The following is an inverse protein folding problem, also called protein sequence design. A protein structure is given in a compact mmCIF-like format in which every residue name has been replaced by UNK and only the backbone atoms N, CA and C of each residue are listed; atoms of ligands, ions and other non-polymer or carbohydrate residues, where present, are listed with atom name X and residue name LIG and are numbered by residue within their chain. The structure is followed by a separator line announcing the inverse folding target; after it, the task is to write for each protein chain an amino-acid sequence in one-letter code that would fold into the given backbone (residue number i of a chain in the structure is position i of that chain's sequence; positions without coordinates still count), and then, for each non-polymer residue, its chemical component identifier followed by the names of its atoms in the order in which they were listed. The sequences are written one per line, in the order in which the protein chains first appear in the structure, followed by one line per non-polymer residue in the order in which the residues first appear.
data_IF_507811213954
#
_entry.id   IF_507811213954
#
_cell.length_a   1.000
_cell.length_b   1.000
_cell.length_c   1.000
_cell.angle_alpha   90.00
_cell.angle_beta   90.00
_cell.angle_gamma   90.00
#
_symmetry.space_group_name_H-M   'P 1'
#
loop_
_entity.id
_entity.type
_entity.pdbx_description
1 polymer ?
#
# COMPACT_ATOMS: atom_id res chain seq x y z
N UNK A 1 -16.01 -7.69 -15.21
CA UNK A 1 -15.77 -9.15 -15.09
C UNK A 1 -15.44 -9.22 -13.99
N UNK A 2 -16.00 -10.12 -12.97
CA UNK A 2 -16.19 -10.53 -12.39
C UNK A 2 -14.51 -10.85 -11.53
N UNK A 3 -13.35 -10.67 -10.74
CA UNK A 3 -12.37 -11.13 -10.03
C UNK A 3 -12.58 -12.07 -9.15
N UNK A 4 -12.16 -13.32 -10.03
CA UNK A 4 -11.99 -14.68 -9.69
C UNK A 4 -11.41 -14.85 -8.02
N UNK A 5 -10.49 -14.25 -8.01
CA UNK A 5 -9.63 -14.40 -6.65
C UNK A 5 -10.16 -13.97 -5.52
N UNK A 6 -11.28 -12.48 -5.81
CA UNK A 6 -12.13 -12.24 -4.57
C UNK A 6 -13.16 -13.12 -4.89
N UNK A 7 -13.66 -13.73 -5.58
CA UNK A 7 -15.03 -14.47 -5.43
C UNK A 7 -14.48 -15.42 -5.26
N UNK A 8 -13.65 -16.17 -5.29
CA UNK A 8 -12.76 -17.65 -4.68
C UNK A 8 -12.79 -17.22 -3.33
N UNK A 9 -12.49 -15.85 -2.53
CA UNK A 9 -11.57 -15.69 -1.28
C UNK A 9 -13.17 -15.78 -0.31
N UNK A 10 -13.86 -15.14 -0.64
CA UNK A 10 -15.07 -14.77 -0.26
C UNK A 10 -16.23 -15.90 0.17
N UNK A 11 -16.24 -17.02 -1.09
CA UNK A 11 -17.31 -18.34 -0.91
C UNK A 11 -16.46 -19.15 0.27
N UNK A 12 -14.91 -19.34 -0.01
CA UNK A 12 -13.97 -20.37 0.80
C UNK A 12 -14.37 -19.55 2.10
N UNK A 13 -13.97 -18.57 2.63
CA UNK A 13 -14.30 -17.80 3.84
C UNK A 13 -15.99 -18.10 4.43
N UNK A 14 -17.06 -18.42 3.54
CA UNK A 14 -18.52 -18.39 3.85
C UNK A 14 -18.71 -20.29 4.17
N UNK A 15 -17.83 -20.98 3.49
CA UNK A 15 -17.70 -22.37 3.58
C UNK A 15 -17.25 -22.63 5.02
N UNK A 16 -16.17 -22.17 5.04
CA UNK A 16 -15.27 -22.37 6.57
C UNK A 16 -16.30 -21.85 7.35
N UNK A 17 -16.82 -20.67 7.48
CA UNK A 17 -17.63 -20.21 8.47
C UNK A 17 -18.90 -20.88 8.40
N UNK A 18 -19.56 -21.21 7.76
CA UNK A 18 -21.04 -22.80 7.96
C UNK A 18 -20.37 -24.07 8.21
N UNK A 19 -19.06 -24.63 7.91
CA UNK A 19 -18.78 -25.73 8.33
C UNK A 19 -18.75 -26.08 10.41
N UNK A 20 -18.03 -24.58 10.88
CA UNK A 20 -17.79 -24.19 11.55
C UNK A 20 -18.94 -23.63 12.83
N UNK A 21 -20.22 -23.19 12.05
CA UNK A 21 -21.09 -22.38 13.03
C UNK A 21 -22.31 -22.98 12.79
N UNK A 22 -22.49 -23.36 11.62
CA UNK A 22 -24.14 -23.22 10.78
C UNK A 22 -24.50 -22.35 10.25
N UNK A 23 -23.69 -21.18 10.46
CA UNK A 23 -24.50 -19.77 9.48
C UNK A 23 -24.24 -20.01 8.02
N UNK A 24 -25.40 -20.01 7.42
CA UNK A 24 -25.14 -19.53 6.23
C UNK A 24 -25.61 -18.38 5.25
N UNK A 25 -24.04 -18.26 4.63
CA UNK A 25 -24.08 -16.77 3.87
C UNK A 25 -24.31 -16.83 2.46
N UNK A 26 -24.68 -15.99 1.78
CA UNK A 26 -24.34 -16.01 0.28
C UNK A 26 -23.98 -14.92 -0.03
N UNK A 27 -22.90 -15.11 -0.80
CA UNK A 27 -21.96 -13.56 -1.83
C UNK A 27 -22.46 -13.18 -2.97
N UNK A 28 -23.13 -12.24 -3.30
CA UNK A 28 -23.76 -11.31 -4.39
C UNK A 28 -22.36 -10.33 -4.54
N UNK A 29 -21.84 -10.91 -5.81
CA UNK A 29 -20.41 -9.64 -6.45
C UNK A 29 -21.42 -9.12 -6.84
N UNK A 30 -20.49 -7.62 -6.96
CA UNK A 30 -20.96 -6.40 -8.22
C UNK A 30 -20.00 -6.70 -9.05
N UNK A 31 -20.02 -5.76 -10.31
CA UNK A 31 -19.21 -6.11 -11.17
C UNK A 31 -17.88 -4.87 -11.15
N UNK A 32 -16.83 -5.57 -11.18
CA UNK A 32 -15.55 -4.75 -11.15
C UNK A 32 -15.59 -3.44 -11.83
N UNK A 33 -15.87 -3.04 -10.57
CA UNK A 33 -15.44 -1.14 -10.02
C UNK A 33 -13.97 -1.29 -10.13
N UNK A 34 -12.76 -0.48 -11.04
CA UNK A 34 -11.92 -0.95 -10.94
C UNK A 34 -11.36 0.30 -9.82
N UNK A 35 -12.31 0.77 -8.93
CA UNK A 35 -12.08 1.48 -7.58
C UNK A 35 -12.00 0.87 -6.40
N UNK A 36 -10.47 1.08 -5.67
CA UNK A 36 -10.21 0.53 -5.00
C UNK A 36 -11.55 1.11 -3.67
N UNK A 37 -11.64 2.48 -4.09
CA UNK A 37 -12.68 3.19 -2.60
C UNK A 37 -14.04 2.30 -3.07
N UNK A 38 -14.51 1.33 -3.38
CA UNK A 38 -15.77 0.52 -3.90
C UNK A 38 -16.20 -0.68 -3.05
N UNK A 39 -17.45 -1.16 -2.74
CA UNK A 39 -17.88 -2.43 -2.23
C UNK A 39 -17.49 -3.24 -3.56
N UNK A 40 -16.96 -4.04 -3.06
CA UNK A 40 -16.88 -5.37 -3.66
C UNK A 40 -17.86 -6.66 -3.83
N UNK A 41 -18.97 -6.15 -3.29
CA UNK A 41 -20.52 -6.36 -3.30
C UNK A 41 -21.48 -6.79 -1.85
N UNK A 42 -21.94 -8.21 -1.91
CA UNK A 42 -23.43 -8.01 -0.58
C UNK A 42 -22.50 -9.73 0.02
N UNK A 43 -22.85 -9.32 1.29
CA UNK A 43 -23.00 -11.04 1.64
C UNK A 43 -23.94 -10.88 2.43
N UNK A 44 -25.26 -11.59 2.15
CA UNK A 44 -26.68 -12.03 3.00
C UNK A 44 -25.98 -12.93 4.26
N UNK A 45 -26.06 -12.68 5.34
CA UNK A 45 -26.21 -14.01 6.25
C UNK A 45 -27.43 -13.92 7.30
N UNK A 46 -27.70 -15.40 7.44
CA UNK A 46 -28.96 -15.51 8.35
C UNK A 46 -28.41 -15.67 9.76
N UNK A 47 -28.26 -15.39 10.68
CA UNK A 47 -27.80 -15.72 12.46
C UNK A 47 -28.98 -15.59 12.94
N UNK A 48 -29.19 -16.39 13.43
CA UNK A 48 -30.60 -16.88 14.66
C UNK A 48 -31.92 -16.66 13.50
N UNK A 49 -32.29 -16.17 13.62
CA UNK A 49 -33.98 -15.51 12.38
C UNK A 49 -33.79 -14.69 11.92
N UNK A 50 -32.56 -13.62 12.16
CA UNK A 50 -32.35 -12.27 11.30
C UNK A 50 -31.10 -12.78 9.99
N UNK A 51 -31.88 -12.07 8.91
CA UNK A 51 -31.28 -11.74 7.41
C UNK A 51 -30.42 -10.66 7.67
N UNK A 52 -29.08 -10.90 7.96
CA UNK A 52 -28.33 -9.97 7.92
C UNK A 52 -27.47 -9.07 6.37
N UNK A 53 -27.95 -8.06 5.76
CA UNK A 53 -27.07 -8.13 4.78
C UNK A 53 -25.86 -6.74 4.93
N UNK A 54 -24.60 -7.26 4.69
CA UNK A 54 -23.16 -6.55 4.95
C UNK A 54 -22.72 -5.62 3.37
N UNK A 55 -22.33 -4.88 3.22
CA UNK A 55 -21.71 -4.36 2.35
C UNK A 55 -20.10 -5.15 2.57
N UNK A 56 -19.49 -5.37 1.33
CA UNK A 56 -18.57 -5.98 1.32
C UNK A 56 -17.02 -5.68 0.41
N UNK A 57 -15.88 -5.90 1.20
CA UNK A 57 -15.13 -5.59 0.67
C UNK A 57 -13.28 -6.09 0.75
N UNK A 58 -13.31 -6.71 -0.48
CA UNK A 58 -12.50 -7.69 -0.24
C UNK A 58 -11.00 -7.08 -0.06
N UNK A 59 -10.33 -7.87 0.53
CA UNK A 59 -8.51 -7.36 0.96
C UNK A 59 -7.75 -8.89 0.98
N UNK A 60 -7.29 -9.34 0.25
CA UNK A 60 -6.72 -10.49 0.17
C UNK A 60 -5.09 -10.62 1.24
N UNK A 61 -4.76 -9.55 1.41
CA UNK A 61 -3.40 -9.20 1.91
C UNK A 61 -3.69 -7.42 2.54
N UNK A 62 -4.77 -8.03 4.03
CA UNK A 62 -5.13 -6.90 4.60
C UNK A 62 -4.14 -6.31 5.57
N UNK A 63 -3.53 -5.00 5.13
CA UNK A 63 -2.58 -4.76 6.05
C UNK A 63 -2.47 -2.83 6.54
N UNK A 64 -2.29 -2.73 7.87
CA UNK A 64 -2.43 -1.46 8.58
C UNK A 64 -2.87 -0.75 7.49
N UNK A 65 -2.07 -0.36 6.03
CA UNK A 65 -2.11 0.85 5.57
C UNK A 65 -3.43 0.98 4.83
N UNK A 66 -3.93 -0.30 4.99
CA UNK A 66 -5.81 -0.01 4.30
C UNK A 66 -6.76 0.43 4.84
N UNK A 67 -6.34 0.29 6.43
CA UNK A 67 -7.35 0.85 7.55
C UNK A 67 -7.93 2.02 7.47
N UNK A 68 -7.49 3.35 7.06
CA UNK A 68 -7.75 4.53 6.81
C UNK A 68 -8.81 4.91 6.34
N UNK A 69 -8.81 3.80 5.00
CA UNK A 69 -9.53 3.91 4.09
C UNK A 69 -10.80 2.97 4.40
N UNK A 70 -10.46 1.98 4.69
CA UNK A 70 -11.65 1.26 5.38
C UNK A 70 -12.46 1.39 5.80
N UNK A 71 -11.84 2.69 7.29
CA UNK A 71 -12.75 3.82 8.15
C UNK A 71 -13.74 4.33 7.38
N UNK A 72 -13.17 4.77 5.93
CA UNK A 72 -14.03 6.01 5.49
C UNK A 72 -14.94 5.57 4.96
N UNK A 73 -15.05 4.01 4.15
CA UNK A 73 -16.02 3.00 3.60
C UNK A 73 -16.87 2.97 4.65
N UNK A 74 -16.56 2.49 5.70
CA UNK A 74 -17.19 1.90 6.95
C UNK A 74 -18.27 3.23 7.31
N UNK A 75 -17.85 4.31 7.43
CA UNK A 75 -19.15 5.30 7.30
C UNK A 75 -19.93 5.78 6.64
N UNK A 76 -19.23 5.34 5.41
CA UNK A 76 -19.93 5.42 3.96
C UNK A 76 -21.31 4.96 4.46
N UNK A 77 -20.93 3.39 4.15
CA UNK A 77 -21.67 2.26 4.12
C UNK A 77 -21.88 0.88 5.07
N UNK A 78 -21.75 1.27 6.03
CA UNK A 78 -22.79 0.78 6.96
C UNK A 78 -23.68 -0.41 6.93
N UNK A 79 -24.17 -1.40 7.23
CA UNK A 79 -22.72 -2.22 7.81
C UNK A 79 -21.69 -2.97 6.70
N UNK A 80 -20.48 -3.04 6.88
CA UNK A 80 -19.84 -3.52 6.23
C UNK A 80 -18.60 -4.52 7.03
N UNK A 81 -18.94 -5.97 5.64
CA UNK A 81 -17.39 -6.51 6.13
C UNK A 81 -16.46 -6.68 5.77
N UNK A 82 -14.76 -7.00 5.75
CA UNK A 82 -13.88 -6.61 5.35
C UNK A 82 -13.41 -8.41 5.34
N UNK A 83 -13.43 -8.71 4.12
CA UNK A 83 -13.03 -10.28 3.56
C UNK A 83 -11.65 -10.50 3.43
N UNK A 84 -10.77 -11.10 4.17
CA UNK A 84 -9.15 -11.38 4.15
C UNK A 84 -8.63 -12.62 3.82
N UNK A 85 -7.64 -13.02 3.80
CA UNK A 85 -7.06 -14.65 3.79
C UNK A 85 -7.07 -14.46 5.52
N UNK A 86 -6.05 -13.65 6.08
CA UNK A 86 -5.96 -13.09 7.09
C UNK A 86 -5.65 -11.49 7.69
N UNK A 87 -6.26 -11.60 8.85
CA UNK A 87 -6.42 -10.36 9.80
C UNK A 87 -5.26 -10.25 10.58
N UNK A 88 -4.26 -9.79 10.90
CA UNK A 88 -3.06 -9.56 11.88
C UNK A 88 -3.64 -9.00 13.30
N UNK A 89 -3.33 -9.72 14.48
CA UNK A 89 -3.68 -8.95 15.77
C UNK A 89 -4.15 -7.44 15.71
N UNK A 90 -3.27 -6.73 15.65
CA UNK A 90 -3.49 -5.62 15.20
C UNK A 90 -4.21 -4.61 14.47
N UNK A 91 -4.50 -5.12 13.64
CA UNK A 91 -5.97 -5.07 12.49
C UNK A 91 -6.89 -5.57 12.99
N UNK A 92 -7.20 -6.55 13.61
CA UNK A 92 -8.06 -7.24 14.05
C UNK A 92 -8.61 -6.00 15.21
N UNK A 93 -7.75 -5.71 16.26
CA UNK A 93 -8.15 -4.55 17.59
C UNK A 93 -8.57 -3.54 16.40
N UNK A 94 -7.94 -2.83 15.92
CA UNK A 94 -8.32 -1.02 15.34
C UNK A 94 -9.76 -1.65 14.40
N UNK A 95 -10.50 -2.43 13.63
CA UNK A 95 -11.70 -2.67 12.88
C UNK A 95 -12.51 -3.04 14.16
N UNK A 96 -12.49 -3.99 15.40
CA UNK A 96 -13.08 -3.87 16.34
C UNK A 96 -13.39 -2.42 16.80
N UNK A 97 -12.40 -1.88 17.18
CA UNK A 97 -12.50 -0.46 17.68
C UNK A 97 -13.57 0.54 16.78
N UNK A 98 -13.55 0.64 16.19
CA UNK A 98 -14.18 1.13 14.51
C UNK A 98 -15.65 0.04 14.09
N UNK A 99 -16.07 -0.39 15.13
CA UNK A 99 -17.14 -1.65 14.89
C UNK A 99 -17.14 -2.51 13.48
N UNK A 100 -16.26 -2.33 12.68
CA UNK A 100 -15.97 -3.01 11.26
C UNK A 100 -15.92 -4.51 11.45
N UNK A 101 -16.93 -5.05 10.79
CA UNK A 101 -16.66 -6.75 11.06
C UNK A 101 -15.75 -7.09 10.01
N UNK A 102 -14.92 -8.06 9.98
CA UNK A 102 -14.32 -9.04 9.36
C UNK A 102 -14.99 -10.96 9.56
N UNK A 103 -14.19 -11.20 8.39
CA UNK A 103 -14.46 -12.78 7.79
C UNK A 103 -13.18 -13.05 6.91
N UNK A 104 -12.63 -13.59 7.87
CA UNK A 104 -10.98 -15.08 7.73
C UNK A 104 -11.49 -15.87 6.22
N UNK A 105 -10.83 -15.95 5.57
CA UNK A 105 -11.04 -17.39 4.62
C UNK A 105 -10.93 -19.00 5.69
N UNK A 106 -10.74 -18.57 7.00
CA UNK A 106 -10.18 -20.21 7.51
C UNK A 106 -11.77 -19.77 8.70
N UNK A 107 -12.83 -19.00 8.53
CA UNK A 107 -13.77 -19.29 9.35
C UNK A 107 -13.71 -18.40 10.17
N UNK A 108 -12.60 -17.67 10.60
CA UNK A 108 -12.26 -16.45 12.10
C UNK A 108 -13.01 -15.46 11.58
N UNK A 109 -13.95 -15.01 12.33
CA UNK A 109 -15.18 -13.73 11.66
C UNK A 109 -15.53 -13.46 13.47
N UNK A 110 -15.28 -11.84 13.17
CA UNK A 110 -15.85 -11.01 14.19
C UNK A 110 -17.26 -10.00 13.69
N UNK A 111 -17.93 -10.32 13.94
CA UNK A 111 -19.34 -8.93 14.07
C UNK A 111 -19.76 -8.51 15.14
N UNK A 112 -20.15 -7.26 15.23
CA UNK A 112 -21.15 -7.00 16.12
C UNK A 112 -22.32 -5.65 15.55
N UNK A 113 -23.34 -6.01 16.03
CA UNK A 113 -24.31 -5.48 15.68
C UNK A 113 -25.62 -5.32 16.31
N UNK A 114 -26.13 -4.60 16.82
CA UNK A 114 -26.94 -4.41 17.63
C UNK A 114 -27.55 -5.29 19.01
N UNK A 115 -27.91 -6.32 19.02
CA UNK A 115 -28.02 -7.31 20.11
C UNK A 115 -26.91 -8.77 19.70
N UNK A 116 -26.61 -8.38 18.34
CA UNK A 116 -25.61 -9.48 17.98
C UNK A 116 -24.39 -9.52 18.47
N UNK A 117 -23.67 -9.72 18.92
CA UNK A 117 -22.09 -10.49 18.75
C UNK A 117 -21.64 -12.04 18.54
N UNK A 118 -21.21 -11.84 17.10
CA UNK A 118 -20.62 -13.31 16.27
C UNK A 118 -18.43 -13.16 16.75
N UNK A 119 -18.10 -14.07 17.58
CA UNK A 119 -17.00 -13.88 17.67
C UNK A 119 -16.18 -15.41 18.02
N UNK A 120 -15.47 -15.71 16.71
CA UNK A 120 -14.99 -16.91 16.25
C UNK A 120 -13.32 -16.39 15.92
N UNK A 121 -12.60 -17.52 17.04
CA UNK A 121 -11.26 -17.33 16.34
C UNK A 121 -10.58 -18.35 16.76
N UNK A 122 -9.12 -18.83 16.59
CA UNK A 122 -8.60 -19.74 16.98
C UNK A 122 -8.61 -21.17 15.49
N UNK A 123 -9.51 -20.92 14.31
CA UNK A 123 -9.02 -21.66 13.23
C UNK A 123 -7.95 -21.42 12.79
N UNK A 124 -7.15 -22.92 12.54
CA UNK A 124 -5.95 -22.85 11.83
C UNK A 124 -5.88 -22.36 10.80
N UNK A 125 -4.82 -21.14 10.13
CA UNK A 125 -4.88 -20.82 9.02
C UNK A 125 -4.38 -22.12 7.72
N UNK A 126 -5.55 -22.14 6.95
CA UNK A 126 -5.76 -22.58 5.52
C UNK A 126 -3.93 -22.43 5.23
N UNK A 127 -3.58 -23.94 4.46
CA UNK A 127 -1.98 -23.85 4.05
C UNK A 127 -2.26 -23.20 2.93
N UNK A 128 -1.25 -22.26 2.59
CA UNK A 128 -1.45 -21.19 1.66
C UNK A 128 -0.41 -22.07 1.02
N UNK A 129 -0.94 -22.32 -0.50
CA UNK A 129 0.12 -22.99 -1.39
C UNK A 129 1.36 -22.05 -1.32
N UNK A 130 2.69 -22.74 -0.91
CA UNK A 130 3.70 -21.78 -0.85
C UNK A 130 3.69 -20.85 -2.72
N UNK A 131 3.03 -19.84 -2.42
CA UNK A 131 2.97 -18.81 -3.24
C UNK A 131 4.84 -19.06 -3.91
N UNK A 132 4.90 -19.43 -4.87
CA UNK A 132 6.13 -19.24 -5.63
C UNK A 132 6.22 -17.57 -5.77
N UNK A 133 7.51 -17.28 -5.09
CA UNK A 133 8.46 -15.77 -5.43
C UNK A 133 7.59 -15.15 -6.21
N UNK A 134 6.88 -14.33 -6.32
CA UNK A 134 6.66 -12.91 -7.44
C UNK A 134 7.86 -12.26 -7.35
N UNK A 135 8.52 -12.59 -8.86
CA UNK A 135 9.80 -11.52 -8.60
C UNK A 135 9.22 -10.03 -9.26
N UNK A 136 8.25 -9.60 -9.02
CA UNK A 136 8.05 -8.30 -9.17
C UNK A 136 8.08 -7.53 -7.94
N UNK A 137 7.50 -8.91 -6.85
CA UNK A 137 7.58 -7.80 -5.71
C UNK A 137 8.98 -8.24 -4.71
N UNK A 138 9.98 -8.23 -5.39
CA UNK A 138 10.97 -8.83 -4.17
C UNK A 138 11.50 -7.37 -4.47
N UNK A 139 12.85 -7.15 -3.99
CA UNK A 139 13.05 -5.48 -3.56
C UNK A 139 13.86 -5.20 -4.91
N UNK A 140 14.51 -5.75 -5.67
CA UNK A 140 14.97 -5.41 -6.86
C UNK A 140 13.23 -5.27 -7.86
N UNK A 141 12.63 -6.13 -7.80
CA UNK A 141 11.06 -6.23 -8.88
C UNK A 141 10.91 -4.81 -8.27
N UNK A 142 10.82 -3.96 -7.02
CA UNK A 142 9.81 -3.70 -6.64
C UNK A 142 10.48 -1.95 -7.08
N UNK A 143 11.81 -1.92 -7.30
CA UNK A 143 12.40 -1.42 -8.51
C UNK A 143 12.39 -0.68 -9.61
N UNK A 144 11.97 -1.99 -10.47
CA UNK A 144 11.77 -1.82 -11.76
C UNK A 144 10.05 -1.98 -11.84
N UNK A 145 9.35 -1.53 -11.08
CA UNK A 145 7.53 -1.82 -10.83
C UNK A 145 7.38 -0.25 -10.53
N UNK A 146 8.23 0.29 -10.28
CA UNK A 146 7.97 1.60 -9.81
C UNK A 146 8.43 2.42 -10.84
N UNK A 147 9.63 2.18 -11.63
CA UNK A 147 9.72 2.51 -13.05
C UNK A 147 8.47 2.93 -14.38
N UNK A 148 8.18 1.81 -13.87
CA UNK A 148 7.08 1.61 -14.56
C UNK A 148 5.65 1.97 -14.22
N UNK A 149 5.26 2.37 -12.68
CA UNK A 149 4.23 2.90 -12.33
C UNK A 149 4.44 4.21 -12.52
N UNK A 150 5.59 5.02 -12.58
CA UNK A 150 6.04 6.42 -13.07
C UNK A 150 5.48 6.92 -14.66
N UNK A 151 6.21 6.07 -15.25
CA UNK A 151 5.77 5.65 -16.66
C UNK A 151 5.49 5.09 -17.39
N UNK A 152 4.26 4.78 -17.72
CA UNK A 152 3.81 3.79 -18.70
C UNK A 152 4.87 3.55 -19.90
N UNK A 153 5.05 4.38 -20.66
CA UNK A 153 5.66 4.16 -21.46
C UNK A 153 7.22 3.14 -21.09
N UNK A 154 7.37 3.41 -20.15
CA UNK A 154 8.75 2.37 -19.66
C UNK A 154 8.42 0.96 -19.98
N UNK A 155 7.29 0.37 -20.07
CA UNK A 155 6.82 -1.59 -20.48
C UNK A 155 6.82 -1.55 -21.57
N UNK A 156 7.48 -0.62 -22.80
CA UNK A 156 7.28 -1.33 -23.80
C UNK A 156 8.65 -0.64 -24.17
N UNK A 157 9.87 0.00 -23.51
CA UNK A 157 11.31 0.35 -23.89
C UNK A 157 12.15 -1.12 -23.61
N UNK A 158 13.12 -0.84 -24.51
CA UNK A 158 14.72 -1.75 -24.82
C UNK A 158 14.82 -2.41 -22.91
N UNK A 159 14.72 -3.70 -22.48
CA UNK A 159 15.13 -4.11 -21.02
C UNK A 159 16.59 -3.55 -20.06
N UNK A 160 17.28 -2.90 -21.62
CA UNK A 160 18.60 -2.52 -20.91
C UNK A 160 18.23 -1.45 -20.21
N UNK A 161 17.37 -0.46 -21.23
CA UNK A 161 17.43 0.95 -20.47
C UNK A 161 16.51 0.88 -19.52
N UNK A 162 15.61 0.14 -19.43
CA UNK A 162 14.99 -0.33 -17.91
C UNK A 162 15.43 -0.72 -16.67
N UNK A 163 16.48 -1.61 -17.14
CA UNK A 163 17.76 -2.53 -16.43
C UNK A 163 18.44 -1.04 -15.24
N UNK A 164 18.82 -0.37 -16.57
CA UNK A 164 19.68 1.07 -16.17
C UNK A 164 18.93 2.08 -15.06
N UNK A 165 17.44 2.15 -15.38
CA UNK A 165 17.02 3.12 -14.88
C UNK A 165 16.45 3.18 -13.48
N UNK A 166 16.52 1.50 -13.71
CA UNK A 166 15.77 0.91 -11.82
C UNK A 166 17.35 0.96 -11.28
N UNK A 167 18.25 0.65 -11.72
CA UNK A 167 19.52 0.46 -11.36
C UNK A 167 19.70 -1.38 -10.69
N UNK A 168 19.52 -2.18 -11.96
CA UNK A 168 19.15 -3.76 -11.81
C UNK A 168 19.94 -4.41 -12.74
N UNK A 169 19.95 -5.46 -12.60
CA UNK A 169 20.65 -6.46 -13.53
C UNK A 169 19.42 -6.93 -14.57
N UNK A 170 20.10 -6.72 -16.02
CA UNK A 170 19.31 -7.00 -16.92
C UNK A 170 18.37 -7.99 -16.80
N UNK A 171 18.50 -9.56 -16.69
CA UNK A 171 17.49 -10.45 -16.39
C UNK A 171 16.57 -10.16 -15.45
N UNK A 172 16.48 -9.48 -14.47
CA UNK A 172 15.60 -9.41 -13.58
C UNK A 172 14.15 -8.49 -14.32
N UNK A 173 14.77 -7.90 -14.79
CA UNK A 173 13.46 -7.25 -15.88
C UNK A 173 13.19 -8.06 -16.78
N UNK A 174 13.24 -9.06 -17.05
CA UNK A 174 12.20 -9.81 -17.76
C UNK A 174 11.53 -11.00 -16.76
N UNK A 175 12.32 -11.38 -15.59
CA UNK A 175 11.07 -12.07 -14.56
C UNK A 175 10.25 -11.54 -13.55
N UNK A 176 10.71 -10.00 -14.03
CA UNK A 176 9.31 -8.59 -13.02
C UNK A 176 8.23 -8.67 -14.12
N UNK A 177 8.48 -8.47 -15.44
CA UNK A 177 7.26 -8.33 -16.69
C UNK A 177 6.67 -9.73 -16.59
N UNK A 178 7.38 -11.08 -16.26
CA UNK A 178 6.76 -12.23 -16.56
C UNK A 178 5.66 -12.08 -14.84
N UNK A 179 6.28 -11.89 -14.10
CA UNK A 179 5.34 -11.65 -12.81
C UNK A 179 4.31 -10.55 -12.50
N UNK A 180 4.80 -9.79 -13.36
CA UNK A 180 3.25 -8.91 -13.50
C UNK A 180 2.51 -9.40 -14.58
N UNK A 181 2.58 -9.96 -15.00
CA UNK A 181 1.85 -10.75 -16.47
C UNK A 181 1.11 -12.07 -15.60
N UNK A 182 1.90 -12.77 -14.78
CA UNK A 182 1.33 -14.15 -13.91
C UNK A 182 0.71 -13.43 -12.78
N UNK A 183 0.29 -12.17 -12.12
CA UNK A 183 -0.57 -11.25 -11.56
C UNK A 183 -1.89 -10.68 -12.46
N UNK A 184 -1.75 -10.80 -13.87
CA UNK A 184 -2.48 -10.21 -14.45
C UNK A 184 -2.62 -8.42 -14.48
N UNK A 185 -0.97 -8.14 -13.79
CA UNK A 185 -1.27 -6.27 -13.84
C UNK A 185 -1.01 -5.95 -15.14
N UNK A 186 -0.51 -6.77 -16.00
CA UNK A 186 -0.27 -6.48 -17.42
C UNK A 186 -0.26 -7.42 -18.20
N UNK A 187 -1.05 -6.50 -19.63
CA UNK A 187 -1.56 -7.69 -20.89
C UNK A 187 -0.32 -7.57 -21.82
N UNK A 188 -0.26 -8.37 -22.57
CA UNK A 188 0.79 -8.23 -24.05
C UNK A 188 -0.19 -8.49 -25.08
N UNK A 189 -0.13 -7.00 -25.74
CA UNK A 189 -0.49 -7.20 -26.83
C UNK A 189 0.10 -6.98 -27.85
N UNK A 190 -0.29 -8.67 -29.02
CA UNK A 190 0.46 -8.36 -29.89
C UNK A 190 2.08 -9.21 -29.68
N UNK A 191 2.94 -8.88 -30.48
CA UNK A 191 4.51 -9.92 -30.37
C UNK A 191 5.23 -8.86 -29.32
N UNK A 192 4.84 -7.55 -28.96
CA UNK A 192 5.97 -6.76 -28.26
C UNK A 192 5.24 -6.09 -27.38
N UNK A 193 4.32 -5.66 -27.23
CA UNK A 193 3.50 -4.32 -27.17
C UNK A 193 3.07 -4.67 -25.27
N UNK A 194 3.30 -4.08 -24.33
CA UNK A 194 2.23 -4.27 -23.09
C UNK A 194 1.78 -2.91 -22.92
N UNK A 195 0.68 -3.52 -22.09
CA UNK A 195 0.07 -2.04 -21.29
C UNK A 195 -0.59 -2.81 -20.21
N UNK A 196 -0.65 -1.92 -18.82
CA UNK A 196 -1.39 -2.24 -17.61
C UNK A 196 -2.81 -2.81 -18.22
N UNK A 197 -3.28 -3.34 -17.26
CA UNK A 197 -4.66 -4.14 -17.32
C UNK A 197 -5.10 -3.27 -15.79
N UNK A 198 -3.96 -3.48 -14.64
CA UNK A 198 -5.05 -2.69 -13.46
C UNK A 198 -3.71 -2.24 -12.78
N UNK A 199 -3.73 -0.91 -13.03
CA UNK A 199 -2.51 0.04 -13.22
C UNK A 199 -2.85 0.59 -10.86
N UNK A 200 -4.49 0.50 -10.63
CA UNK A 200 -4.70 0.95 -9.43
C UNK A 200 -3.79 -0.13 -8.50
N UNK A 201 -4.66 -1.31 -8.65
CA UNK A 201 -4.71 -2.61 -7.87
C UNK A 201 -2.74 -3.08 -7.59
N UNK A 202 -2.09 -2.94 -8.82
CA UNK A 202 -1.00 -2.68 -8.61
C UNK A 202 0.04 -1.97 -7.62
N UNK A 203 -0.63 -0.42 -7.68
CA UNK A 203 -0.10 0.59 -7.14
C UNK A 203 -0.19 0.39 -5.23
N UNK A 204 -1.43 -0.04 -5.63
CA UNK A 204 -1.85 -0.54 -3.93
C UNK A 204 -0.68 -1.57 -3.43
N UNK A 205 -0.27 -2.65 -4.42
CA UNK A 205 0.19 -4.13 -3.80
C UNK A 205 1.91 -3.29 -3.93
N UNK A 206 2.42 -2.62 -4.71
CA UNK A 206 3.31 -1.64 -4.69
C UNK A 206 3.56 -1.13 -3.38
N UNK A 207 3.10 -0.26 -2.75
CA UNK A 207 3.23 0.97 -1.54
C UNK A 207 3.07 -0.18 -0.26
N UNK A 208 2.35 -1.21 -0.08
CA UNK A 208 2.63 -2.21 0.56
C UNK A 208 4.10 -2.99 0.60
N UNK A 209 3.99 -3.52 -0.34
CA UNK A 209 5.78 -3.88 -0.56
C UNK A 209 6.72 -3.47 -0.52
N UNK A 210 6.57 -1.98 -0.97
CA UNK A 210 7.74 -1.03 -0.92
C UNK A 210 8.16 -0.95 0.65
N UNK A 211 6.88 -0.28 1.54
CA UNK A 211 7.38 -0.44 3.03
C UNK A 211 7.80 -1.49 3.79
N UNK A 212 7.35 -2.68 3.24
CA UNK A 212 7.52 -4.18 3.87
C UNK A 212 9.38 -4.32 3.28
N UNK A 213 9.40 -4.00 2.18
CA UNK A 213 10.60 -5.01 1.86
C UNK A 213 12.02 -3.90 1.68
N UNK A 214 11.13 -2.89 0.46
CA UNK A 214 12.52 -1.83 -0.30
C UNK A 214 12.62 -0.80 0.89
N UNK A 215 12.04 -0.25 1.70
CA UNK A 215 12.10 1.06 2.29
C UNK A 215 12.93 0.95 3.45
N UNK A 216 13.10 -0.61 4.34
CA UNK A 216 13.72 -0.57 5.28
C UNK A 216 15.13 -1.15 4.37
N UNK A 217 15.25 -1.46 3.27
CA UNK A 217 16.76 -1.75 2.94
C UNK A 217 17.65 -0.39 2.21
N UNK A 218 16.88 0.57 2.53
CA UNK A 218 17.24 1.73 1.82
C UNK A 218 17.78 2.82 3.05
N UNK A 219 17.51 1.99 4.02
CA UNK A 219 17.60 3.15 5.25
C UNK A 219 19.18 3.45 5.80
N UNK A 220 19.42 4.35 5.98
CA UNK A 220 20.73 5.09 6.37
C UNK A 220 20.80 5.10 7.95
N UNK A 221 19.80 5.53 8.29
CA UNK A 221 19.11 5.82 9.73
C UNK A 221 18.28 6.56 10.25
N UNK A 222 18.15 6.92 11.83
CA UNK A 222 17.33 7.50 12.11
C UNK A 222 17.71 8.78 13.38
N UNK A 223 17.96 10.07 12.80
CA UNK A 223 18.78 11.46 13.51
C UNK A 223 17.62 12.25 13.64
N UNK A 224 18.52 12.62 14.83
CA UNK A 224 17.50 14.54 15.12
C UNK A 224 18.65 15.17 14.75
N UNK A 225 18.27 16.96 14.94
CA UNK A 225 18.75 17.68 14.62
C UNK A 225 19.58 18.05 15.93
N UNK A 226 20.76 18.63 15.79
CA UNK A 226 21.58 19.45 17.00
C UNK A 226 21.00 20.21 17.62
N UNK A 227 20.10 21.13 17.42
CA UNK A 227 18.77 22.09 17.23
C UNK A 227 17.63 22.04 17.28
N UNK A 228 17.03 22.38 18.68
CA UNK A 228 15.69 21.90 17.89
C UNK A 228 14.72 22.99 17.01
N UNK A 229 15.40 24.01 16.72
CA UNK A 229 14.67 25.17 15.75
C UNK A 229 15.10 24.66 14.72
N UNK A 230 16.09 23.79 14.17
CA UNK A 230 16.35 23.46 12.96
C UNK A 230 15.25 22.48 12.13
N UNK A 231 14.76 22.14 13.17
CA UNK A 231 13.54 20.71 12.81
C UNK A 231 12.35 21.59 12.38
N UNK A 232 11.47 22.89 13.23
CA UNK A 232 10.78 23.69 13.12
C UNK A 232 11.19 24.68 11.92
N UNK A 233 12.03 24.92 11.43
CA UNK A 233 12.61 26.10 10.58
C UNK A 233 12.86 24.89 9.11
N UNK A 234 12.69 23.59 9.37
CA UNK A 234 13.08 22.79 8.40
C UNK A 234 13.36 23.25 6.48
N UNK A 235 12.22 23.96 6.59
CA UNK A 235 12.08 24.51 5.12
C UNK A 235 13.20 25.33 4.38
N UNK A 236 13.71 26.50 5.32
CA UNK A 236 15.52 26.79 5.25
C UNK A 236 16.53 26.23 5.42
N UNK A 237 16.61 24.75 5.92
CA UNK A 237 17.82 23.98 5.79
C UNK A 237 18.34 23.95 4.12
N UNK A 238 19.51 23.75 4.01
CA UNK A 238 19.78 24.17 2.97
C UNK A 238 20.80 22.95 1.76
N UNK A 239 19.22 21.64 1.88
CA UNK A 239 19.59 20.74 0.98
C UNK A 239 20.35 20.61 -0.29
N UNK A 240 21.25 19.93 -0.37
CA UNK A 240 22.09 19.66 -1.60
C UNK A 240 21.18 19.20 -2.63
N UNK A 241 21.07 20.20 -3.41
CA UNK A 241 19.91 20.12 -5.05
C UNK A 241 21.17 18.84 -5.38
N UNK A 242 20.29 18.48 -6.36
CA UNK A 242 20.56 17.07 -7.09
C UNK A 242 20.98 15.55 -6.56
N UNK A 243 21.48 16.26 -4.91
CA UNK A 243 21.93 14.69 -4.18
C UNK A 243 20.98 14.47 -3.05
N UNK A 244 20.25 14.88 -2.67
CA UNK A 244 19.10 15.09 -1.28
C UNK A 244 18.00 15.91 -1.36
N UNK A 245 16.89 14.80 -1.05
CA UNK A 245 15.19 15.35 -1.79
C UNK A 245 14.61 15.12 -0.45
N UNK A 246 13.46 15.92 -0.39
CA UNK A 246 12.80 15.68 1.05
C UNK A 246 11.70 14.67 0.30
N UNK A 247 11.07 13.48 0.93
CA UNK A 247 9.92 12.20 1.11
C UNK A 247 9.28 12.69 1.90
N UNK A 248 8.36 11.45 2.41
CA UNK A 248 7.47 11.87 3.18
C UNK A 248 6.55 12.67 4.02
N UNK A 249 6.28 13.18 5.03
CA UNK A 249 5.54 14.45 5.62
C UNK A 249 6.11 16.07 4.70
N UNK A 250 7.40 15.67 4.83
CA UNK A 250 7.62 17.33 4.54
C UNK A 250 7.59 17.47 2.48
N UNK A 251 8.03 16.45 1.68
CA UNK A 251 7.38 16.38 0.78
C UNK A 251 5.53 16.15 0.53
N UNK A 252 4.93 16.03 1.22
CA UNK A 252 3.41 16.10 1.67
C UNK A 252 3.00 17.49 1.54
N UNK A 253 3.86 18.12 3.09
CA UNK A 253 3.59 19.64 2.93
C UNK A 253 3.98 20.79 1.45
N UNK A 254 5.10 20.18 1.21
CA UNK A 254 5.34 21.36 -0.03
C UNK A 254 4.64 21.07 -1.14
N UNK A 255 4.46 19.80 -1.25
CA UNK A 255 3.22 19.21 -2.76
C UNK A 255 1.38 20.23 -2.35
N UNK A 256 1.00 20.39 -0.99
CA UNK A 256 -0.27 20.09 -0.97
C UNK A 256 -0.42 22.01 0.23
N UNK A 257 0.51 21.76 0.78
CA UNK A 257 0.56 23.26 1.87
C UNK A 257 -0.21 22.97 3.15
N UNK A 258 -0.87 21.03 3.04
CA UNK A 258 -1.90 20.85 4.18
C UNK A 258 -1.03 20.06 5.37
N UNK A 259 0.09 19.45 5.11
CA UNK A 259 0.23 18.63 6.36
C UNK A 259 1.51 19.31 6.94
N UNK A 260 1.71 19.29 8.34
CA UNK A 260 2.63 19.95 9.22
C UNK A 260 3.27 18.76 9.79
N UNK A 261 4.70 18.43 9.24
CA UNK A 261 5.52 17.54 9.56
C UNK A 261 5.61 17.44 10.88
N UNK A 262 5.37 16.21 11.49
CA UNK A 262 6.30 15.55 12.62
C UNK A 262 7.01 14.50 12.54
N UNK A 263 7.45 14.22 11.37
CA UNK A 263 8.56 13.67 10.93
C UNK A 263 9.27 13.95 9.89
N UNK A 264 10.71 14.09 9.56
CA UNK A 264 11.20 14.52 8.55
C UNK A 264 11.70 13.62 7.52
N UNK A 265 11.73 13.29 6.30
CA UNK A 265 12.28 12.09 5.70
C UNK A 265 12.95 12.39 5.08
N UNK A 266 14.15 12.53 4.16
CA UNK A 266 15.16 12.76 3.37
C UNK A 266 15.55 10.74 2.58
N UNK A 267 15.61 11.51 1.06
CA UNK A 267 16.31 10.43 0.52
C UNK A 267 17.36 11.44 -0.19
N UNK A 268 18.38 10.38 0.10
CA UNK A 268 19.70 11.19 -0.44
C UNK A 268 20.70 9.96 -1.54
N UNK A 269 22.03 10.40 -2.22
CA UNK A 269 23.38 10.15 -2.57
C UNK A 269 24.38 10.39 -1.76
N UNK A 270 24.09 11.46 -0.59
CA UNK A 270 25.12 11.87 -0.05
C UNK A 270 25.49 10.73 1.22
N UNK A 271 26.83 10.87 1.60
CA UNK A 271 27.06 9.58 2.85
C UNK A 271 26.63 10.35 3.95
N UNK A 272 26.54 8.96 5.02
CA UNK A 272 26.01 9.48 6.59
C UNK A 272 26.47 11.06 7.14
N UNK A 273 28.28 10.19 6.96
CA UNK A 273 29.64 11.30 7.23
C UNK A 273 28.71 12.63 6.68
N UNK A 274 28.57 12.97 5.54
CA UNK A 274 28.44 14.29 5.05
C UNK A 274 27.25 14.93 5.21
N UNK A 275 26.14 14.19 5.63
CA UNK A 275 24.57 14.04 6.51
C UNK A 275 24.43 14.86 7.54
N UNK A 276 25.74 14.14 8.63
CA UNK A 276 26.45 14.46 9.82
C UNK A 276 26.94 16.18 10.07
N UNK A 277 27.13 16.08 9.13
CA UNK A 277 28.60 17.37 8.83
C UNK A 277 27.39 18.53 8.88
N UNK A 278 26.65 18.32 7.61
CA UNK A 278 26.08 19.72 6.31
C UNK A 278 24.87 19.76 7.53
N UNK A 279 24.27 18.95 7.66
CA UNK A 279 22.63 19.08 8.39
C UNK A 279 23.03 19.14 9.79
N UNK A 280 24.19 18.97 10.37
CA UNK A 280 24.32 18.61 11.75
C UNK A 280 23.18 17.59 12.63
N UNK A 281 23.23 16.72 11.76
CA UNK A 281 22.15 15.66 12.26
C UNK A 281 22.92 15.03 13.51
N UNK A 282 22.19 14.48 14.55
CA UNK A 282 22.67 13.34 15.41
C UNK A 282 21.95 12.21 15.58
N UNK A 283 23.21 10.88 15.20
CA UNK A 283 22.46 9.58 15.49
C UNK A 283 21.28 9.42 16.64
N UNK A 284 20.40 9.02 16.49
CA UNK A 284 19.37 8.90 17.77
C UNK A 284 18.36 7.91 16.98
N UNK A 285 18.26 6.86 17.94
CA UNK A 285 17.02 5.95 17.10
C UNK A 285 15.49 6.18 17.73
N UNK A 286 15.45 7.46 18.34
CA UNK A 286 14.06 8.13 18.60
C UNK A 286 13.57 9.14 17.58
N UNK A 287 15.27 9.77 17.17
CA UNK A 287 14.51 10.85 16.52
C UNK A 287 13.41 10.97 15.60
N UNK A 288 13.81 11.74 15.01
CA UNK A 288 12.66 12.60 14.01
C UNK A 288 13.17 13.24 12.98
N UNK A 289 14.47 12.40 12.11
CA UNK A 289 14.49 12.87 10.93
C UNK A 289 15.22 11.17 10.73
N UNK A 290 14.26 11.06 9.40
CA UNK A 290 14.91 9.65 8.63
C UNK A 290 15.30 9.65 7.79
N UNK A 291 16.40 8.62 7.55
CA UNK A 291 17.54 9.10 6.03
C UNK A 291 17.63 8.12 5.48
N UNK A 292 16.76 7.67 3.87
CA UNK A 292 17.35 7.07 3.51
C UNK A 292 18.23 7.09 1.75
N UNK A 293 18.29 6.03 1.33
CA UNK A 293 19.55 5.85 -0.14
C UNK A 293 18.14 6.60 -1.03
N UNK A 294 18.53 7.02 -2.36
CA UNK A 294 17.90 7.77 -3.63
C UNK A 294 17.89 5.78 -3.91
N UNK A 295 16.83 5.78 -4.77
CA UNK A 295 16.67 4.41 -5.98
C UNK A 295 16.27 4.33 -6.93
N UNK A 296 15.76 5.49 -7.54
CA UNK A 296 15.02 5.85 -8.52
C UNK A 296 15.67 7.03 -9.73
N UNK A 297 15.70 6.92 -10.95
CA UNK A 297 16.38 7.51 -11.69
C UNK A 297 15.88 8.89 -11.86
N UNK A 298 14.67 9.43 -12.04
CA UNK A 298 14.27 10.23 -12.72
C UNK A 298 13.90 11.22 -11.70
N UNK A 299 14.44 12.58 -11.06
CA UNK A 299 14.61 13.54 -10.37
C UNK A 299 12.63 14.46 -10.78
N UNK A 300 12.26 14.23 -9.38
CA UNK A 300 10.43 14.50 -9.58
C UNK A 300 10.43 15.82 -10.27
N UNK A 301 9.15 16.24 -10.21
CA UNK A 301 8.54 17.67 -10.92
C UNK A 301 9.35 18.53 -10.03
N UNK A 302 9.51 18.85 -8.92
CA UNK A 302 9.94 19.69 -8.08
C UNK A 302 11.63 19.02 -8.03
N UNK A 303 12.59 19.93 -7.98
CA UNK A 303 13.91 19.81 -7.81
C UNK A 303 14.17 19.38 -6.23
N UNK A 304 13.18 19.39 -5.53
CA UNK A 304 13.64 19.34 -4.17
C UNK A 304 12.85 18.15 -3.00
N UNK A 305 12.13 17.92 -4.04
CA UNK A 305 11.46 16.49 -3.67
C UNK A 305 11.48 15.43 -4.07
N UNK A 306 11.07 13.83 -3.53
CA UNK A 306 10.96 12.85 -4.22
C UNK A 306 10.13 12.74 -5.34
N UNK A 307 9.73 12.28 -6.46
CA UNK A 307 8.88 11.65 -7.24
C UNK A 307 7.39 11.75 -6.56
N UNK A 308 6.04 12.47 -7.15
CA UNK A 308 5.07 12.36 -5.74
C UNK A 308 4.56 10.71 -5.97
N UNK A 309 4.79 9.87 -6.74
CA UNK A 309 4.24 8.40 -6.41
C UNK A 309 5.13 7.88 -5.42
N UNK A 310 6.45 8.23 -4.82
CA UNK A 310 7.06 8.03 -3.73
C UNK A 310 6.43 8.55 -2.18
N UNK A 311 5.69 9.65 -2.63
CA UNK A 311 5.61 10.87 -1.36
C UNK A 311 4.07 9.84 -1.31
N UNK A 312 3.08 9.82 -1.83
CA UNK A 312 2.15 9.01 -1.87
C UNK A 312 2.44 7.77 -1.31
N UNK A 313 3.44 6.83 -1.56
CA UNK A 313 4.04 5.29 -0.82
C UNK A 313 4.19 5.97 0.42
N UNK A 314 5.48 7.36 0.73
CA UNK A 314 5.73 6.81 2.07
C UNK A 314 4.26 7.81 3.22
N UNK A 315 3.56 8.04 2.76
CA UNK A 315 2.31 8.97 3.67
C UNK A 315 1.44 7.65 3.81
N UNK A 316 1.37 6.76 2.71
CA UNK A 316 -0.17 6.17 2.71
C UNK A 316 0.90 4.71 3.98
N UNK A 317 2.12 4.71 3.52
CA UNK A 317 3.04 3.61 4.40
C UNK A 317 2.28 4.02 6.16
N UNK A 318 1.76 5.40 6.71
CA UNK A 318 2.21 5.84 8.16
C UNK A 318 0.33 5.55 8.94
N UNK A 319 0.20 5.24 9.76
CA UNK A 319 -1.26 5.31 10.23
C UNK A 319 -1.27 6.36 10.85
N UNK A 320 -0.95 7.52 10.41
CA UNK A 320 -1.17 8.75 10.57
C UNK A 320 -2.63 9.43 10.22
N UNK A 321 -3.48 9.68 10.09
CA UNK A 321 -5.21 10.32 9.24
C UNK A 321 -4.36 11.23 8.78
N UNK A 322 -3.91 12.29 9.06
CA UNK A 322 -3.14 13.19 8.31
C UNK A 322 -2.05 13.33 7.40
N UNK A 323 -1.53 12.18 7.47
CA UNK A 323 -0.81 11.68 6.60
C UNK A 323 -1.49 10.83 5.15
N UNK A 324 -2.57 10.33 5.77
CA UNK A 324 -3.09 9.81 4.45
C UNK A 324 -4.33 10.36 3.85
N UNK A 325 -5.15 11.73 4.05
CA UNK A 325 -5.79 12.41 3.73
C UNK A 325 -4.59 13.38 2.89
N UNK A 326 -3.58 13.31 3.20
CA UNK A 326 -2.06 14.21 2.29
C UNK A 326 -2.17 13.67 1.16
N UNK A 327 -1.99 12.39 1.39
CA UNK A 327 -1.65 11.13 0.45
C UNK A 327 -3.07 10.98 -1.13
N UNK A 328 -3.78 10.87 -0.24
CA UNK A 328 -5.26 10.99 -0.79
C UNK A 328 -5.25 12.73 -1.89
N UNK A 329 -5.08 13.80 -1.19
CA UNK A 329 -4.73 14.69 -2.02
C UNK A 329 -4.00 15.09 -3.66
N UNK A 330 -2.72 13.96 -3.20
CA UNK A 330 -1.64 14.31 -4.11
C UNK A 330 -2.27 12.44 -5.16
N UNK A 331 -2.92 12.14 -4.53
CA UNK A 331 -3.25 11.49 -5.63
C UNK A 331 -4.64 11.76 -6.55
N UNK A 332 -5.83 12.50 -6.08
CA UNK A 332 -6.50 13.35 -6.54
C UNK A 332 -6.18 14.09 -7.55
N UNK A 333 -4.66 14.97 -6.99
CA UNK A 333 -4.55 16.13 -7.68
C UNK A 333 -3.34 15.38 -9.07
N UNK A 334 -2.45 14.49 -8.91
CA UNK A 334 -1.87 14.00 -9.82
C UNK A 334 -1.62 12.59 -10.83
N UNK A 335 -2.44 12.13 -10.24
CA UNK A 335 -2.82 10.70 -10.53
C UNK A 335 -4.51 9.93 -10.86
N UNK A 336 -4.83 11.42 -10.59
CA UNK A 336 -6.54 10.63 -11.32
C UNK A 336 -6.81 10.84 -12.78
N UNK A 337 -7.08 9.84 -13.24
CA UNK A 337 -7.18 9.51 -14.70
C UNK A 337 -5.88 9.23 -15.54
N UNK A 338 -4.93 9.08 -14.76
CA UNK A 338 -3.57 8.54 -15.16
C UNK A 338 -3.18 7.10 -15.02
N UNK A 339 -4.47 6.52 -14.16
CA UNK A 339 -4.18 5.39 -13.06
C UNK A 339 -5.87 4.27 -13.45
#
# INVERSE_FOLDING_TARGET
MVNIRKYNAVNLALENLQSNTLIRGEWIPLPDNHDDNSIDGFIEMRIDQTLIKFNVTVRNDLRVVHLPLLFELAKAHAPIIVVANQVFPKIKEALRIQNIAYLETNGNVWLKLDRTLLWIEGNKLLPVAKEKINRAFTKTGLKVVFEFLQDEAMLNVPHREIATKADVALGNVNYVLNGLKEKGFVLRLGKRYYKFHDKNELLNQWVIKYAEKLKPELEIGTFRFLKDEDFVNWKKLPIKQGETWWGGEPAGNLMTDYLKPAELTLYTLETRSDLIKRYKLIPDPKGNVRVYKKFWYSDGLNQNTVPPLLVYADLMSTSDHRCVETAQKIYDELFKGEF
#
